data_IF_817965107945
#
_entry.id   IF_817965107945
#
_cell.length_a   1.000
_cell.length_b   1.000
_cell.length_c   1.000
_cell.angle_alpha   90.00
_cell.angle_beta   90.00
_cell.angle_gamma   90.00
#
_symmetry.space_group_name_H-M   'P 1'
#
loop_
_entity.id
_entity.type
_entity.pdbx_description
1 polymer ?
#
# COMPACT_ATOMS: atom_id res chain seq x y z
N UNK A 1 -17.21 -18.50 -15.52
CA UNK A 1 -17.22 -17.38 -15.73
C UNK A 1 -17.75 -16.85 -16.77
N UNK A 2 -18.73 -17.87 -18.21
CA UNK A 2 -18.97 -17.24 -19.12
C UNK A 2 -20.60 -17.22 -19.05
N UNK A 3 -20.69 -17.58 -18.40
CA UNK A 3 -22.66 -17.45 -18.33
C UNK A 3 -23.36 -16.08 -17.32
N UNK A 4 -22.99 -15.67 -16.45
CA UNK A 4 -23.36 -14.82 -15.54
C UNK A 4 -23.18 -13.32 -16.14
N UNK A 5 -22.46 -13.01 -16.47
CA UNK A 5 -22.05 -11.18 -16.71
C UNK A 5 -22.01 -10.98 -18.38
N UNK A 6 -22.75 -11.92 -19.27
CA UNK A 6 -22.52 -11.54 -20.76
C UNK A 6 -21.17 -10.90 -21.71
N UNK A 7 -20.13 -11.58 -21.18
CA UNK A 7 -18.92 -11.33 -21.00
C UNK A 7 -18.22 -9.69 -20.52
N UNK A 8 -19.02 -9.16 -19.94
CA UNK A 8 -18.35 -8.23 -19.17
C UNK A 8 -17.69 -8.19 -18.29
N UNK A 9 -16.53 -7.55 -17.43
CA UNK A 9 -16.59 -7.37 -16.25
C UNK A 9 -17.32 -6.19 -15.30
N UNK A 10 -18.47 -6.86 -14.37
CA UNK A 10 -19.12 -6.17 -13.51
C UNK A 10 -18.43 -5.03 -12.92
N UNK A 11 -18.51 -3.71 -12.98
CA UNK A 11 -18.56 -2.50 -12.10
C UNK A 11 -18.69 -2.29 -10.64
N UNK A 12 -18.51 -3.52 -10.19
CA UNK A 12 -19.19 -3.36 -8.73
C UNK A 12 -18.55 -3.96 -7.63
N UNK A 13 -18.16 -4.02 -6.57
CA UNK A 13 -17.16 -4.37 -5.72
C UNK A 13 -18.00 -5.87 -5.32
N UNK A 14 -19.40 -5.90 -5.05
CA UNK A 14 -20.21 -7.01 -4.40
C UNK A 14 -20.30 -8.22 -5.75
N UNK A 15 -20.43 -7.99 -7.09
CA UNK A 15 -19.95 -8.54 -8.10
C UNK A 15 -18.65 -9.34 -7.98
N UNK A 16 -17.81 -7.97 -8.49
CA UNK A 16 -16.69 -8.96 -8.59
C UNK A 16 -15.61 -9.49 -7.54
N UNK A 17 -16.36 -9.42 -6.08
CA UNK A 17 -15.46 -10.83 -5.10
C UNK A 17 -16.27 -11.75 -4.91
N UNK A 18 -17.53 -11.75 -6.04
CA UNK A 18 -18.78 -12.98 -5.97
C UNK A 18 -17.85 -14.03 -7.05
N UNK A 19 -16.55 -13.57 -8.09
CA UNK A 19 -15.76 -13.82 -8.85
C UNK A 19 -15.16 -14.90 -8.75
N UNK A 20 -14.59 -16.26 -8.79
CA UNK A 20 -14.08 -17.31 -8.24
C UNK A 20 -12.33 -16.62 -8.80
N UNK A 21 -11.65 -16.60 -7.36
CA UNK A 21 -10.34 -16.23 -7.40
C UNK A 21 -10.03 -14.53 -7.26
N UNK A 22 -11.35 -13.79 -7.48
CA UNK A 22 -11.34 -12.38 -7.13
C UNK A 22 -11.78 -12.09 -5.64
N UNK A 23 -10.69 -11.66 -4.86
CA UNK A 23 -10.61 -11.23 -3.03
C UNK A 23 -10.77 -9.56 -3.36
N UNK A 24 -11.20 -9.30 -2.31
CA UNK A 24 -11.00 -7.50 -1.81
C UNK A 24 -10.14 -6.97 -2.51
N UNK A 25 -9.01 -7.15 -2.74
CA UNK A 25 -7.84 -6.39 -2.81
C UNK A 25 -8.15 -6.57 -4.82
N UNK A 26 -8.03 -7.58 -5.01
CA UNK A 26 -8.11 -7.98 -6.55
C UNK A 26 -9.56 -7.27 -7.14
N UNK A 27 -10.82 -6.95 -6.42
CA UNK A 27 -11.60 -6.06 -6.73
C UNK A 27 -11.24 -4.78 -6.92
N UNK A 28 -10.71 -4.41 -6.00
CA UNK A 28 -10.01 -2.86 -5.66
C UNK A 28 -9.42 -2.29 -6.88
N UNK A 29 -8.33 -3.42 -7.35
CA UNK A 29 -7.42 -2.72 -8.40
C UNK A 29 -8.36 -2.66 -9.49
N UNK A 30 -9.57 -3.63 -9.83
CA UNK A 30 -10.51 -3.69 -10.85
C UNK A 30 -10.96 -2.04 -10.96
N UNK A 31 -11.47 -2.39 -9.75
CA UNK A 31 -12.29 -0.85 -9.27
C UNK A 31 -11.21 -0.01 -9.54
N UNK A 32 -10.22 0.38 -9.32
CA UNK A 32 -9.64 1.40 -9.51
C UNK A 32 -8.96 1.75 -11.35
N UNK A 33 -8.22 0.76 -11.40
CA UNK A 33 -7.64 1.04 -13.06
C UNK A 33 -8.05 0.47 -13.96
N UNK A 34 -9.27 -0.52 -13.65
CA UNK A 34 -9.97 -0.45 -14.88
C UNK A 34 -11.35 0.45 -15.03
N UNK A 35 -11.74 0.87 -14.42
CA UNK A 35 -13.28 1.66 -14.12
C UNK A 35 -12.64 3.16 -13.39
N UNK A 36 -11.75 3.54 -12.97
CA UNK A 36 -11.13 4.91 -12.69
C UNK A 36 -12.04 5.58 -10.92
N UNK A 37 -12.79 4.20 -10.55
CA UNK A 37 -13.20 4.48 -9.21
C UNK A 37 -12.46 4.58 -8.27
N UNK A 38 -11.99 5.91 -7.38
CA UNK A 38 -11.24 5.89 -5.87
C UNK A 38 -11.12 4.87 -5.02
N UNK A 39 -10.08 3.63 -5.46
CA UNK A 39 -9.96 2.76 -4.20
C UNK A 39 -8.02 3.14 -3.68
N UNK A 40 -7.77 2.41 -2.93
CA UNK A 40 -6.41 2.33 -2.44
C UNK A 40 -5.96 0.95 -2.17
N UNK A 41 -5.89 0.32 -3.19
CA UNK A 41 -5.40 -1.57 -2.76
C UNK A 41 -4.40 -1.58 -2.22
N UNK A 42 -4.25 -2.18 -0.91
CA UNK A 42 -2.87 -2.07 -0.49
C UNK A 42 -2.43 -3.67 -0.52
N UNK A 43 -1.08 -3.57 -1.45
CA UNK A 43 -0.42 -5.00 -1.21
C UNK A 43 0.57 -5.15 -0.39
N UNK A 44 1.94 -5.93 -0.38
CA UNK A 44 2.82 -6.59 0.29
C UNK A 44 3.90 -5.37 0.09
N UNK A 45 3.55 -4.54 -0.74
CA UNK A 45 4.69 -3.55 -1.12
C UNK A 45 4.18 -2.33 -0.08
N UNK A 46 2.98 -1.93 -0.59
CA UNK A 46 2.43 -0.73 0.20
C UNK A 46 2.33 -1.02 1.90
N UNK A 47 1.78 -2.16 2.50
CA UNK A 47 1.66 -2.63 3.38
C UNK A 47 3.02 -2.41 4.20
N UNK A 48 3.84 -2.94 3.68
CA UNK A 48 5.95 -2.90 4.48
C UNK A 48 6.19 -1.63 3.95
N UNK A 49 6.16 -0.52 2.83
CA UNK A 49 6.42 0.91 3.34
C UNK A 49 5.49 1.37 3.88
N UNK A 50 4.24 1.69 4.26
CA UNK A 50 3.05 2.64 5.26
C UNK A 50 3.77 2.05 6.68
N UNK A 51 4.28 0.69 6.90
CA UNK A 51 4.79 0.36 8.53
C UNK A 51 6.16 1.26 8.29
N UNK A 52 7.11 1.16 7.17
CA UNK A 52 8.53 1.70 7.15
C UNK A 52 8.67 2.97 7.19
N UNK A 53 7.91 3.62 7.07
CA UNK A 53 7.94 4.75 6.75
C UNK A 53 6.91 5.99 7.81
N UNK A 54 6.51 5.16 8.91
CA UNK A 54 5.87 5.24 9.87
C UNK A 54 4.39 6.03 9.58
N UNK A 55 3.64 5.69 8.44
CA UNK A 55 1.89 5.88 7.79
C UNK A 55 1.55 4.96 8.53
N UNK A 56 1.50 3.91 8.48
CA UNK A 56 0.75 3.29 9.37
C UNK A 56 1.25 1.98 10.81
N UNK A 57 0.61 1.73 11.66
CA UNK A 57 1.04 0.99 12.82
C UNK A 57 1.61 -0.81 11.80
N UNK A 58 1.00 -0.84 11.04
CA UNK A 58 1.03 -2.05 10.21
C UNK A 58 0.44 -3.65 10.70
N UNK A 59 0.05 -3.35 11.79
CA UNK A 59 -1.32 -4.53 12.34
C UNK A 59 -1.95 -5.27 11.26
N UNK A 60 -2.70 -4.69 10.47
CA UNK A 60 -3.00 -5.67 8.97
C UNK A 60 -3.50 -4.86 8.32
N UNK A 61 -3.88 -5.26 6.96
CA UNK A 61 -4.42 -4.59 5.70
C UNK A 61 -5.15 -3.54 6.06
N UNK A 62 -6.48 -4.11 6.39
CA UNK A 62 -7.41 -3.17 6.54
C UNK A 62 -7.40 -1.98 7.16
N UNK A 63 -6.49 -1.92 8.40
CA UNK A 63 -6.10 -0.94 9.26
C UNK A 63 -5.06 -0.08 8.33
N UNK A 64 -4.02 -0.29 8.06
CA UNK A 64 -3.23 0.39 6.64
C UNK A 64 -3.75 1.24 5.84
N UNK A 65 -4.94 0.19 4.70
CA UNK A 65 -5.47 1.20 3.93
C UNK A 65 -6.40 2.12 4.53
N UNK A 66 -7.07 2.11 5.73
CA UNK A 66 -7.69 3.30 6.28
C UNK A 66 -6.38 4.54 6.99
N UNK A 67 -5.67 3.63 7.19
CA UNK A 67 -4.61 4.74 7.56
C UNK A 67 -4.52 5.75 6.58
N UNK A 68 -4.42 4.93 5.40
CA UNK A 68 -3.61 6.04 4.19
C UNK A 68 -4.55 6.30 3.52
N UNK A 69 -5.84 6.17 3.05
CA UNK A 69 -7.06 6.92 3.59
C UNK A 69 -7.46 7.89 4.14
N UNK A 70 -6.75 7.92 5.04
CA UNK A 70 -6.79 9.33 6.11
C UNK A 70 -5.66 10.31 5.90
N UNK A 71 -4.86 9.94 5.37
CA UNK A 71 -4.02 11.07 5.51
C UNK A 71 -3.61 11.67 3.72
N UNK A 72 -3.88 10.36 2.67
CA UNK A 72 -4.00 10.68 1.27
C UNK A 72 -5.33 11.35 0.72
N UNK A 73 -5.16 12.91 -0.11
CA UNK A 73 -6.65 13.35 -0.45
C UNK A 73 -7.02 11.91 -2.15
N UNK A 74 -8.22 11.79 -2.31
CA UNK A 74 -8.96 10.75 -2.55
C UNK A 74 -8.68 11.06 -4.18
N UNK A 75 -8.40 11.85 -5.02
CA UNK A 75 -7.67 12.27 -6.12
C UNK A 75 -6.75 11.53 -6.75
N UNK A 76 -5.61 11.52 -6.02
CA UNK A 76 -4.65 11.05 -5.79
C UNK A 76 -4.47 9.54 -5.73
N UNK A 77 -4.99 8.87 -5.11
CA UNK A 77 -4.91 7.28 -4.36
C UNK A 77 -4.49 6.65 -5.74
N UNK A 78 -5.13 6.31 -6.73
CA UNK A 78 -4.67 5.68 -7.84
C UNK A 78 -3.34 6.10 -8.40
N UNK A 79 -3.31 7.12 -8.58
CA UNK A 79 -1.56 7.31 -8.62
C UNK A 79 -0.74 6.97 -7.68
N UNK A 80 -0.97 7.43 -6.61
CA UNK A 80 -0.02 7.13 -5.26
C UNK A 80 0.07 5.70 -4.85
N UNK A 81 -0.67 4.56 -5.82
CA UNK A 81 -0.79 3.29 -5.19
C UNK A 81 0.55 2.57 -6.45
N UNK A 82 0.36 3.33 -7.61
CA UNK A 82 1.25 2.70 -8.93
C UNK A 82 2.89 2.88 -7.95
N UNK A 83 3.12 4.55 -7.73
CA UNK A 83 4.38 4.98 -7.42
C UNK A 83 5.13 4.43 -5.53
N UNK A 84 3.99 4.03 -5.11
CA UNK A 84 4.18 3.20 -3.69
C UNK A 84 4.78 1.91 -4.19
N UNK A 85 4.57 1.22 -5.44
CA UNK A 85 4.72 -0.32 -5.74
C UNK A 85 6.14 -0.35 -6.19
N UNK A 86 6.13 0.68 -7.13
CA UNK A 86 7.86 1.04 -8.29
C UNK A 86 8.63 1.40 -6.91
N UNK A 87 8.22 2.19 -6.35
CA UNK A 87 9.33 2.78 -5.36
C UNK A 87 10.10 1.78 -4.35
N UNK A 88 8.83 0.49 -4.25
CA UNK A 88 8.95 -0.65 -3.23
C UNK A 88 9.74 -1.66 -3.77
N UNK A 89 9.63 -1.69 -5.23
CA UNK A 89 10.20 -2.80 -5.77
C UNK A 89 11.81 -2.28 -6.37
N UNK A 90 12.05 -1.31 -7.02
CA UNK A 90 13.26 -0.70 -7.29
C UNK A 90 14.08 0.45 -6.21
N UNK A 91 13.87 0.94 -5.34
CA UNK A 91 14.05 1.71 -4.04
C UNK A 91 14.07 0.67 -2.95
N UNK A 92 12.68 0.26 -2.63
CA UNK A 92 12.94 0.32 -1.36
C UNK A 92 12.62 -1.16 -1.35
N UNK A 93 13.39 -2.05 -1.72
CA UNK A 93 13.14 -3.72 -1.68
C UNK A 93 13.16 -4.30 -0.12
N UNK A 94 12.56 -5.41 0.03
CA UNK A 94 12.10 -5.78 1.01
C UNK A 94 13.69 -6.61 1.86
N UNK A 95 14.33 -7.12 1.23
CA UNK A 95 15.39 -7.95 1.89
C UNK A 95 17.00 -6.97 1.74
N UNK A 96 16.57 -5.55 0.65
CA UNK A 96 17.77 -5.11 0.90
C UNK A 96 17.99 -3.66 1.32
N UNK A 97 16.96 -2.92 1.78
CA UNK A 97 16.63 -1.97 2.17
C UNK A 97 16.79 -1.58 3.36
N UNK A 98 17.56 -1.20 3.89
CA UNK A 98 18.19 -1.06 5.34
C UNK A 98 17.74 0.49 5.98
N UNK A 99 16.92 1.25 5.25
CA UNK A 99 16.58 2.61 5.54
C UNK A 99 17.65 3.43 6.09
N UNK A 100 18.97 3.40 5.54
CA UNK A 100 20.04 4.15 5.89
C UNK A 100 20.90 4.90 4.43
N UNK A 101 19.93 4.36 3.50
CA UNK A 101 20.47 5.08 1.71
C UNK A 101 19.34 5.37 0.96
N UNK A 102 18.23 4.71 1.45
CA UNK A 102 17.15 5.08 0.47
C UNK A 102 16.33 6.60 0.99
N UNK A 103 15.90 6.83 -0.11
CA UNK A 103 16.08 8.56 0.06
C UNK A 103 14.70 9.00 0.83
N UNK A 104 13.24 7.83 0.70
CA UNK A 104 12.15 8.57 1.28
C UNK A 104 12.57 7.91 2.88
N UNK A 105 13.16 6.57 3.26
CA UNK A 105 13.15 6.39 4.26
C UNK A 105 14.21 7.22 5.56
N UNK A 106 15.26 8.19 4.58
CA UNK A 106 15.76 8.78 5.21
C UNK A 106 15.45 10.36 5.25
N UNK A 107 14.36 10.67 4.68
CA UNK A 107 13.51 11.59 4.95
C UNK A 107 12.57 11.60 5.77
N UNK A 108 12.02 9.95 5.95
CA UNK A 108 11.13 10.00 7.11
C UNK A 108 11.67 9.84 8.53
N UNK A 109 12.79 9.43 8.33
CA UNK A 109 13.77 9.29 9.74
C UNK A 109 15.40 9.48 9.49
N UNK A 110 15.58 11.24 9.18
CA UNK A 110 17.11 11.56 9.09
C UNK A 110 17.68 11.31 10.14
N UNK A 111 17.46 10.97 11.66
CA UNK A 111 18.46 10.94 12.71
C UNK A 111 18.60 9.61 12.78
N UNK A 112 17.93 8.59 11.82
CA UNK A 112 18.43 6.94 11.74
C UNK A 112 19.68 6.74 11.57
N UNK A 113 20.31 6.14 12.64
CA UNK A 113 21.80 5.20 12.86
C UNK A 113 22.05 4.05 12.65
N UNK A 114 20.60 3.59 12.67
CA UNK A 114 21.20 2.40 13.14
C UNK A 114 20.11 1.31 11.82
N UNK A 115 20.20 0.27 11.50
CA UNK A 115 19.72 -0.26 10.09
C UNK A 115 18.29 -0.46 10.82
N UNK A 116 17.30 -1.06 9.67
CA UNK A 116 15.98 -1.41 9.68
C UNK A 116 16.27 -3.00 9.96
N UNK A 117 16.45 -3.74 10.75
CA UNK A 117 15.49 -5.21 10.81
C UNK A 117 14.30 -5.96 10.31
N UNK A 118 15.20 -6.73 9.28
CA UNK A 118 14.10 -7.56 8.35
C UNK A 118 13.85 -9.16 9.32
N UNK A 119 13.25 -8.83 10.47
CA UNK A 119 12.35 -9.73 11.40
C UNK A 119 11.58 -10.29 10.41
N UNK A 120 11.80 -11.87 10.68
CA UNK A 120 10.54 -12.74 9.89
C UNK A 120 9.46 -12.99 10.86
N UNK A 121 8.55 -11.58 11.54
CA UNK A 121 7.48 -11.45 12.01
C UNK A 121 7.39 -10.14 12.61
N UNK A 122 6.13 -9.61 12.67
CA UNK A 122 5.81 -8.06 13.04
C UNK A 122 5.92 -8.08 14.65
N UNK A 123 6.87 -7.41 14.46
CA UNK A 123 6.56 -6.60 16.21
C UNK A 123 7.98 -5.86 16.05
N UNK A 124 7.75 -4.55 15.90
CA UNK A 124 8.45 -3.62 16.24
C UNK A 124 7.64 -2.19 16.97
N UNK A 125 7.26 -1.62 17.73
CA UNK A 125 6.55 -0.55 18.19
C UNK A 125 7.33 0.44 18.38
N UNK A 126 7.67 0.89 16.69
CA UNK A 126 8.01 2.58 16.74
C UNK A 126 7.22 3.41 16.91
N UNK A 127 7.20 4.54 17.68
CA UNK A 127 6.07 5.44 17.99
C UNK A 127 6.03 6.13 16.47
N UNK A 128 4.80 6.50 16.20
CA UNK A 128 4.09 7.29 14.72
C UNK A 128 4.71 8.82 15.09
N UNK A 129 6.11 8.91 14.20
CA UNK A 129 7.12 9.99 14.18
C UNK A 129 5.98 10.77 13.41
N UNK A 130 6.01 12.06 13.94
CA UNK A 130 5.16 13.14 12.86
C UNK A 130 5.08 12.92 11.22
N UNK A 131 4.04 12.95 10.62
CA UNK A 131 4.10 12.36 9.25
C UNK A 131 5.33 12.87 8.50
N UNK A 132 5.80 11.66 7.19
CA UNK A 132 6.29 12.04 6.33
C UNK A 132 5.32 12.25 5.43
N UNK A 133 4.67 13.51 5.37
CA UNK A 133 3.66 14.23 4.57
C UNK A 133 4.75 15.03 3.66
N UNK A 134 5.92 14.70 3.70
CA UNK A 134 7.12 15.79 2.96
C UNK A 134 7.24 15.21 1.15
N UNK A 135 6.64 14.26 1.20
CA UNK A 135 7.13 13.47 -0.18
C UNK A 135 6.33 13.31 -1.16
N UNK A 136 4.57 13.79 -0.94
CA UNK A 136 3.56 12.93 -1.63
C UNK A 136 3.00 14.45 -1.69
#
# INVERSE_FOLDING_TARGET
MVHEYDQKVPESFEALEKLPGVGHKTASVVMSQGFGHPAFPVDTHIHRLAHRWGLSNGQNVLKTERDLKEIFPEDIWNRLHLQIIYWGRENCQARACFGLECYICKSCYPRRKTPIQHKRGFNSTHPLSRLCSIIW
#
